data_IF_956330141451
#
_entry.id   IF_956330141451
#
_cell.length_a   1.000
_cell.length_b   1.000
_cell.length_c   1.000
_cell.angle_alpha   90.00
_cell.angle_beta   90.00
_cell.angle_gamma   90.00
#
_symmetry.space_group_name_H-M   'P 1'
#
loop_
_entity.id
_entity.type
_entity.pdbx_description
1 polymer ?
#
# COMPACT_ATOMS: atom_id res chain seq x y z
N UNK A 1 11.76 15.49 -10.79
CA UNK A 1 12.29 14.44 -10.45
C UNK A 1 13.49 14.25 -8.94
N UNK A 2 11.71 13.64 -8.51
CA UNK A 2 12.75 12.89 -6.99
C UNK A 2 13.64 11.81 -6.84
N UNK A 3 14.85 11.48 -6.95
CA UNK A 3 16.12 10.81 -6.34
C UNK A 3 15.89 10.23 -5.02
N UNK A 4 15.56 9.69 -4.78
CA UNK A 4 15.33 8.85 -3.42
C UNK A 4 16.50 7.82 -3.23
N UNK A 5 17.28 8.17 -3.85
CA UNK A 5 18.96 7.09 -3.79
C UNK A 5 19.26 6.66 -2.61
N UNK A 6 18.71 6.04 -1.68
CA UNK A 6 18.95 5.07 -0.42
C UNK A 6 18.69 5.61 1.34
N UNK A 7 17.37 6.28 1.28
CA UNK A 7 17.01 6.74 2.58
C UNK A 7 15.75 5.61 2.94
N UNK A 8 16.20 4.23 3.23
CA UNK A 8 15.47 2.92 3.61
C UNK A 8 14.10 3.60 3.87
N UNK A 9 14.39 3.95 5.24
CA UNK A 9 12.98 4.66 6.16
C UNK A 9 11.78 5.24 5.08
N UNK A 10 11.96 5.92 3.99
CA UNK A 10 11.09 6.04 3.23
C UNK A 10 10.15 4.90 2.29
N UNK A 11 10.95 3.96 1.79
CA UNK A 11 10.06 2.90 1.35
C UNK A 11 9.67 2.10 2.45
N UNK A 12 10.08 2.13 3.68
CA UNK A 12 9.89 1.07 4.32
C UNK A 12 8.43 2.07 5.10
N UNK A 13 8.54 3.02 5.35
CA UNK A 13 6.90 3.68 5.68
C UNK A 13 5.51 3.06 4.76
N UNK A 14 6.16 3.50 3.33
CA UNK A 14 5.41 3.26 2.08
C UNK A 14 4.77 2.40 2.15
N UNK A 15 5.56 1.47 2.06
CA UNK A 15 5.42 -0.40 2.29
C UNK A 15 4.43 -0.90 3.55
N UNK A 16 4.51 -0.60 4.77
CA UNK A 16 3.70 -0.53 5.96
C UNK A 16 1.91 0.30 6.15
N UNK A 17 2.18 1.20 4.89
CA UNK A 17 1.14 1.29 4.77
C UNK A 17 0.56 0.49 3.94
N UNK A 18 0.34 0.52 3.06
CA UNK A 18 0.61 -0.73 1.67
C UNK A 18 0.05 -2.00 2.56
N UNK A 19 1.07 -2.37 3.26
CA UNK A 19 0.73 -3.59 3.74
C UNK A 19 -0.64 -3.76 4.75
N UNK A 20 -0.32 -2.29 5.16
CA UNK A 20 -1.75 -2.47 6.61
C UNK A 20 -3.33 -2.24 5.69
N UNK A 21 -2.93 -1.26 4.56
CA UNK A 21 -4.27 -1.13 3.80
C UNK A 21 -4.96 -2.35 2.76
N UNK A 22 -4.30 -3.37 2.80
CA UNK A 22 -4.51 -4.79 2.46
C UNK A 22 -4.92 -5.42 2.78
N UNK A 23 -4.06 -5.28 4.62
CA UNK A 23 -5.08 -6.42 5.46
C UNK A 23 -6.24 -5.94 5.70
N UNK A 24 -6.64 -4.29 5.92
CA UNK A 24 -8.01 -3.75 6.05
C UNK A 24 -8.90 -4.57 5.09
N UNK A 25 -8.51 -4.51 3.75
CA UNK A 25 -9.25 -4.76 2.53
C UNK A 25 -9.13 -6.32 2.95
N UNK A 26 -8.50 -7.18 2.80
CA UNK A 26 -9.00 -8.73 3.15
C UNK A 26 -10.11 -8.81 4.06
N UNK A 27 -9.93 -8.67 5.31
CA UNK A 27 -11.29 -8.30 6.42
C UNK A 27 -12.37 -7.86 5.57
N UNK A 28 -12.48 -6.71 5.07
CA UNK A 28 -13.66 -6.15 4.86
C UNK A 28 -14.08 -6.92 3.80
N UNK A 29 -12.88 -7.20 2.78
CA UNK A 29 -13.56 -8.50 1.64
C UNK A 29 -14.08 -9.93 1.53
N UNK A 30 -13.61 -10.06 3.02
CA UNK A 30 -13.80 -11.68 3.76
C UNK A 30 -12.92 -12.47 2.32
N UNK A 31 -12.02 -11.88 2.21
CA UNK A 31 -10.82 -12.30 0.85
C UNK A 31 -9.13 -13.28 1.22
N UNK A 32 -8.90 -13.63 1.17
CA UNK A 32 -7.37 -14.67 1.60
C UNK A 32 -5.91 -13.36 1.18
N UNK A 33 -5.34 -12.68 2.19
CA UNK A 33 -4.59 -11.78 1.65
C UNK A 33 -3.54 -11.98 0.13
N UNK A 34 -3.65 -13.01 -0.61
CA UNK A 34 -3.37 -13.20 -1.78
C UNK A 34 -4.25 -12.96 -2.65
N UNK A 35 -5.57 -12.69 -2.32
CA UNK A 35 -6.53 -12.58 -3.02
C UNK A 35 -7.23 -10.60 -3.00
N UNK A 36 -6.18 -10.38 -2.64
CA UNK A 36 -6.99 -9.18 -2.82
C UNK A 36 -6.49 -8.08 -3.65
N UNK A 37 -7.44 -7.30 -4.40
CA UNK A 37 -7.79 -6.77 -5.17
C UNK A 37 -6.66 -5.16 -5.44
N UNK A 38 -5.68 -5.43 -6.10
CA UNK A 38 -4.43 -4.86 -6.27
C UNK A 38 -4.83 -2.79 -6.50
N UNK A 39 -6.02 -3.11 -7.21
CA UNK A 39 -6.53 -1.72 -7.77
C UNK A 39 -7.06 -0.67 -6.90
N UNK A 40 -7.87 -1.59 -6.42
CA UNK A 40 -8.65 -0.97 -4.85
C UNK A 40 -8.03 -0.65 -4.18
N UNK A 41 -6.22 -1.35 -3.96
CA UNK A 41 -5.05 -1.06 -3.03
C UNK A 41 -4.75 0.30 -3.47
N UNK A 42 -4.44 0.50 -5.02
CA UNK A 42 -3.61 1.16 -5.35
C UNK A 42 -4.15 2.48 -5.05
N UNK A 43 -5.89 2.81 -5.79
CA UNK A 43 -6.80 3.29 -5.43
C UNK A 43 -6.69 4.24 -4.17
N UNK A 44 -6.92 3.25 -3.00
CA UNK A 44 -6.95 3.73 -1.74
C UNK A 44 -5.60 4.60 -1.22
N UNK A 45 -4.58 3.85 -1.38
CA UNK A 45 -2.87 4.76 -1.11
C UNK A 45 -2.81 5.81 -1.87
N UNK A 46 -3.13 6.13 -2.86
CA UNK A 46 -3.30 6.94 -4.11
C UNK A 46 -4.06 8.47 -3.57
N UNK A 47 -5.22 8.10 -2.97
CA UNK A 47 -6.06 8.48 -2.18
C UNK A 47 -5.55 9.45 -0.75
N UNK A 48 -4.64 8.65 -0.55
CA UNK A 48 -3.94 8.93 0.30
C UNK A 48 -2.78 9.60 0.29
N UNK A 49 -2.07 10.45 -0.70
CA UNK A 49 -1.55 10.81 -0.78
C UNK A 49 -0.12 10.13 -1.02
N UNK A 50 -0.65 8.52 -1.02
CA UNK A 50 1.11 7.41 -0.88
C UNK A 50 1.53 7.23 -2.57
N UNK A 51 2.64 7.75 -2.88
CA UNK A 51 2.67 7.56 -4.38
C UNK A 51 2.78 5.60 -4.63
N UNK A 52 2.14 5.46 -5.40
CA UNK A 52 1.62 3.76 -6.41
C UNK A 52 2.04 3.46 -7.62
#
# INVERSE_FOLDING_TARGET
>A
MMDTRLNVIQPCIAMGQAAGTAAALAVQSNVEPRKVDYKSLRKRLAAQGIPV
#
